data_IF_599026919700
#
_entry.id   IF_599026919700
#
_cell.length_a   1.000
_cell.length_b   1.000
_cell.length_c   1.000
_cell.angle_alpha   90.00
_cell.angle_beta   90.00
_cell.angle_gamma   90.00
#
_symmetry.space_group_name_H-M   'P 1'
#
loop_
_entity.id
_entity.type
_entity.pdbx_description
1 polymer ?
#
# COMPACT_ATOMS: atom_id res chain seq x y z
N UNK A 1 -3.73 47.33 -42.42
CA UNK A 1 -2.73 46.51 -41.97
C UNK A 1 -3.31 45.30 -40.95
N UNK A 2 -3.58 44.27 -41.78
CA UNK A 2 -4.18 43.24 -41.11
C UNK A 2 -3.40 42.39 -40.05
N UNK A 3 -3.72 42.56 -38.95
CA UNK A 3 -3.32 41.64 -37.69
C UNK A 3 -3.31 40.76 -37.72
N UNK A 4 -2.05 39.80 -37.61
CA UNK A 4 -2.06 38.48 -37.94
C UNK A 4 -2.12 37.71 -36.26
N UNK A 5 -3.15 37.05 -36.21
CA UNK A 5 -3.50 36.62 -34.59
C UNK A 5 -2.47 35.05 -34.57
N UNK A 6 -1.22 35.40 -34.03
CA UNK A 6 -0.45 34.62 -33.82
C UNK A 6 -0.39 33.58 -32.45
N UNK A 7 -1.48 32.67 -33.00
CA UNK A 7 -1.70 31.52 -31.75
C UNK A 7 -1.07 30.90 -31.22
N UNK A 8 -0.14 31.24 -30.08
CA UNK A 8 0.77 30.20 -29.69
C UNK A 8 0.06 29.12 -28.88
N UNK A 9 0.65 28.04 -29.62
CA UNK A 9 -0.51 27.03 -29.05
C UNK A 9 0.74 26.10 -27.67
N UNK A 10 0.74 26.83 -26.34
CA UNK A 10 1.30 25.82 -25.14
C UNK A 10 1.09 25.05 -25.55
N UNK A 11 1.63 24.00 -25.95
CA UNK A 11 1.70 22.72 -25.58
C UNK A 11 1.80 22.52 -24.02
N UNK A 12 1.12 22.71 -23.48
CA UNK A 12 1.48 22.05 -21.84
C UNK A 12 1.27 20.52 -21.41
N UNK A 13 2.68 20.30 -20.67
CA UNK A 13 2.98 19.28 -20.74
C UNK A 13 1.78 18.54 -19.84
N UNK A 14 1.43 17.71 -20.98
CA UNK A 14 0.72 16.67 -20.49
C UNK A 14 1.23 15.76 -19.85
N UNK A 15 1.23 15.89 -18.25
CA UNK A 15 1.52 14.46 -17.37
C UNK A 15 1.20 13.28 -17.67
N UNK A 16 2.33 12.75 -18.70
CA UNK A 16 2.12 11.42 -18.67
C UNK A 16 2.44 10.39 -17.81
N UNK A 17 1.23 10.19 -17.10
CA UNK A 17 1.53 9.57 -15.48
C UNK A 17 1.35 7.89 -16.31
N UNK A 18 2.65 7.12 -16.36
CA UNK A 18 3.16 6.29 -16.77
C UNK A 18 2.61 5.18 -15.84
N UNK A 19 1.37 4.39 -15.83
CA UNK A 19 1.02 3.40 -14.62
C UNK A 19 2.36 2.45 -14.32
N UNK A 20 1.91 2.05 -13.30
CA UNK A 20 2.80 0.71 -12.33
C UNK A 20 2.65 -0.43 -13.49
N UNK A 21 3.87 -1.01 -13.57
CA UNK A 21 4.26 -2.63 -13.81
C UNK A 21 5.59 -3.04 -14.03
N UNK A 22 5.75 -4.27 -13.12
CA UNK A 22 6.59 -4.57 -13.39
C UNK A 22 7.37 -4.87 -11.63
N UNK A 23 8.72 -4.61 -11.65
CA UNK A 23 9.37 -5.08 -10.36
C UNK A 23 9.94 -3.72 -9.51
N UNK A 24 9.73 -3.27 -8.05
CA UNK A 24 10.00 -2.30 -7.47
C UNK A 24 10.37 -2.41 -6.34
N UNK A 25 11.84 -2.17 -5.99
CA UNK A 25 11.88 -2.69 -4.40
C UNK A 25 12.03 -1.46 -3.15
N UNK A 26 11.46 -1.80 -2.65
CA UNK A 26 11.02 -0.58 -1.16
C UNK A 26 12.39 -0.63 -0.32
N UNK A 27 12.87 0.83 0.42
CA UNK A 27 13.71 0.42 1.37
C UNK A 27 14.98 0.26 1.30
N UNK A 28 16.54 0.69 2.21
CA UNK A 28 17.65 0.07 2.10
C UNK A 28 18.52 1.09 1.23
N UNK A 29 19.21 0.59 0.70
CA UNK A 29 20.12 1.03 -0.03
C UNK A 29 19.55 1.61 -1.77
N UNK A 30 19.99 2.28 -1.94
CA UNK A 30 19.24 2.91 -3.79
C UNK A 30 17.94 1.84 -4.05
N UNK A 31 16.71 1.71 -3.40
CA UNK A 31 15.75 1.60 -3.98
C UNK A 31 15.33 2.21 -4.96
N UNK A 32 13.79 2.22 -5.64
CA UNK A 32 12.57 2.42 -6.45
C UNK A 32 12.02 3.35 -5.27
N UNK A 33 11.44 2.62 -4.58
CA UNK A 33 10.64 3.70 -3.48
C UNK A 33 11.65 3.69 -1.88
N UNK A 34 11.22 4.97 -1.33
CA UNK A 34 12.16 4.79 0.09
C UNK A 34 11.44 4.22 1.31
N UNK A 35 10.33 4.66 1.21
CA UNK A 35 8.94 3.87 2.21
C UNK A 35 7.49 3.71 1.54
N UNK A 36 7.09 2.77 2.23
CA UNK A 36 5.72 2.12 1.59
C UNK A 36 4.58 3.21 0.98
N UNK A 37 4.38 3.90 1.94
CA UNK A 37 4.00 5.24 1.63
C UNK A 37 4.33 5.63 0.21
N UNK A 38 5.18 5.89 0.08
CA UNK A 38 5.74 6.54 -1.27
C UNK A 38 4.88 5.68 -2.64
N UNK A 39 5.51 4.26 -2.09
CA UNK A 39 4.76 3.15 -3.27
C UNK A 39 3.27 3.32 -3.63
N UNK A 40 2.72 3.26 -2.80
CA UNK A 40 1.15 3.06 -2.09
C UNK A 40 0.22 4.31 -3.06
N UNK A 41 1.26 6.01 -2.91
CA UNK A 41 0.83 6.89 -3.29
C UNK A 41 0.79 6.93 -4.73
N UNK A 42 1.73 6.62 -5.03
CA UNK A 42 1.87 6.48 -6.74
C UNK A 42 0.69 5.47 -7.02
N UNK A 43 1.25 4.25 -6.46
CA UNK A 43 0.03 3.32 -7.07
C UNK A 43 -1.37 3.79 -6.66
N UNK A 44 -2.17 4.33 -6.12
CA UNK A 44 -3.08 5.26 -5.70
C UNK A 44 -3.45 5.78 -6.97
N UNK A 45 -2.55 6.63 -7.04
CA UNK A 45 -2.93 7.74 -8.31
C UNK A 45 -2.42 7.41 -9.62
N UNK A 46 -1.45 6.43 -9.90
CA UNK A 46 -1.55 5.96 -11.08
C UNK A 46 -2.47 4.87 -11.52
N UNK A 47 -2.39 3.75 -10.40
CA UNK A 47 -2.42 2.26 -11.32
C UNK A 47 -2.16 1.86 -11.83
N UNK A 48 -2.21 0.49 -12.41
CA UNK A 48 -1.76 -0.58 -12.91
C UNK A 48 -1.63 -0.32 -14.14
N UNK A 49 -0.68 -0.47 -15.20
CA UNK A 49 -0.77 -1.39 -16.81
C UNK A 49 -0.18 -2.75 -17.05
N UNK A 50 -0.10 -3.14 -15.70
CA UNK A 50 -0.03 -5.13 -15.68
C UNK A 50 0.74 -5.18 -14.51
N UNK A 51 1.22 -6.57 -13.97
CA UNK A 51 1.33 -7.13 -12.90
C UNK A 51 2.45 -6.29 -12.13
N UNK A 52 2.25 -6.23 -10.96
CA UNK A 52 3.02 -4.98 -10.09
C UNK A 52 3.74 -5.77 -8.53
N UNK A 53 4.82 -5.54 -8.68
CA UNK A 53 5.33 -6.75 -7.51
C UNK A 53 6.31 -5.02 -6.20
N UNK A 54 6.25 -4.97 -5.52
CA UNK A 54 6.68 -4.83 -4.25
C UNK A 54 7.25 -5.22 -3.57
N UNK A 55 9.21 -5.72 -3.67
CA UNK A 55 9.73 -6.00 -2.86
C UNK A 55 10.01 -5.12 -1.58
N UNK A 56 9.54 -5.41 -0.58
CA UNK A 56 10.03 -4.85 0.66
C UNK A 56 11.60 -5.22 1.47
N UNK A 57 12.54 -4.75 1.64
CA UNK A 57 13.74 -5.36 2.32
C UNK A 57 13.20 -5.15 3.45
N UNK A 58 14.31 -5.89 4.14
CA UNK A 58 14.04 -6.26 5.40
C UNK A 58 14.60 -4.60 6.40
N UNK A 59 13.70 -4.62 7.63
CA UNK A 59 13.64 -3.32 8.01
C UNK A 59 11.86 -3.09 8.73
N UNK A 60 11.83 -1.93 9.53
CA UNK A 60 11.13 -1.60 10.21
C UNK A 60 10.82 -0.38 9.56
N UNK A 61 9.25 -0.22 9.41
CA UNK A 61 8.99 0.75 8.67
C UNK A 61 7.32 0.96 9.35
N UNK A 62 7.64 2.47 10.32
CA UNK A 62 6.54 3.11 11.40
C UNK A 62 5.64 3.79 10.45
N UNK A 63 4.59 3.48 9.52
CA UNK A 63 3.83 3.97 8.27
C UNK A 63 2.35 3.41 8.77
N UNK A 64 1.17 4.19 8.12
CA UNK A 64 0.39 3.65 7.69
C UNK A 64 0.20 3.64 6.08
N UNK A 65 -0.83 2.69 6.08
CA UNK A 65 -1.10 1.90 4.65
C UNK A 65 -2.29 1.62 4.34
N UNK A 66 -2.74 2.74 3.56
CA UNK A 66 -4.36 2.88 2.62
C UNK A 66 -4.49 2.17 1.26
N UNK A 67 -4.12 1.74 0.56
CA UNK A 67 -4.57 0.73 -0.47
C UNK A 67 -6.09 1.96 -1.18
N UNK A 68 -6.53 2.20 -1.47
CA UNK A 68 -7.83 2.51 -2.19
C UNK A 68 -8.10 1.62 -3.50
N UNK A 69 -9.48 2.33 -4.17
CA UNK A 69 -9.37 1.68 -6.06
C UNK A 69 -8.13 1.75 -6.80
N UNK A 70 -7.36 0.40 -7.39
CA UNK A 70 -6.76 0.50 -8.25
C UNK A 70 -7.09 0.31 -9.51
N UNK A 71 -6.76 1.50 -10.18
CA UNK A 71 -7.36 1.06 -11.18
C UNK A 71 -6.43 0.55 -12.30
N UNK A 72 -7.17 -0.64 -13.40
CA UNK A 72 -6.41 -1.58 -14.26
C UNK A 72 -5.76 -2.96 -13.35
N UNK A 73 -6.17 -2.84 -12.42
CA UNK A 73 -5.91 -4.31 -11.72
C UNK A 73 -6.94 -4.99 -12.20
N UNK A 74 -6.15 -6.39 -12.52
CA UNK A 74 -7.29 -8.07 -12.54
C UNK A 74 -6.69 -9.01 -12.54
N UNK A 75 -7.63 -10.16 -12.74
CA UNK A 75 -7.05 -10.98 -12.17
C UNK A 75 -5.77 -11.53 -13.04
N UNK A 76 -4.96 -10.79 -14.11
CA UNK A 76 -3.81 -11.00 -14.70
C UNK A 76 -2.88 -10.55 -13.73
N UNK A 77 -3.42 -8.74 -13.46
CA UNK A 77 -2.73 -7.28 -13.35
C UNK A 77 -2.41 -7.44 -11.74
N UNK A 78 -2.44 -8.42 -11.51
CA UNK A 78 -2.46 -8.15 -9.95
C UNK A 78 -1.04 -7.41 -8.79
N UNK A 79 -1.73 -6.65 -8.12
CA UNK A 79 -0.61 -5.98 -6.74
C UNK A 79 -0.03 -6.76 -5.97
N UNK A 80 1.03 -6.71 -5.78
CA UNK A 80 1.85 -7.43 -4.63
C UNK A 80 2.80 -6.83 -3.72
N UNK A 81 2.15 -6.72 -2.36
CA UNK A 81 3.41 -6.43 -1.61
C UNK A 81 3.88 -7.31 -0.95
N UNK A 82 5.79 -7.88 -1.15
CA UNK A 82 6.14 -9.17 -0.53
C UNK A 82 7.51 -8.82 0.03
N UNK A 83 8.04 -9.58 1.41
CA UNK A 83 9.38 -9.50 1.34
C UNK A 83 10.51 -9.57 0.46
N UNK A 84 11.48 -8.97 0.52
CA UNK A 84 12.37 -9.37 -0.56
C UNK A 84 13.49 -10.16 -0.17
N UNK A 85 13.49 -10.61 1.28
CA UNK A 85 13.20 -11.92 1.42
C UNK A 85 12.78 -12.68 2.37
N UNK A 86 11.86 -13.91 2.12
CA UNK A 86 10.94 -14.45 2.99
C UNK A 86 11.18 -15.04 4.36
N UNK A 87 12.79 -15.23 4.94
CA UNK A 87 13.26 -15.38 6.06
C UNK A 87 13.64 -14.61 6.69
N UNK A 88 13.53 -13.15 6.48
CA UNK A 88 13.89 -11.82 6.76
C UNK A 88 12.72 -10.90 6.43
N UNK A 89 11.88 -11.16 7.11
CA UNK A 89 10.61 -9.88 6.67
C UNK A 89 10.49 -8.47 7.05
N UNK A 90 10.67 -7.66 6.69
CA UNK A 90 9.89 -6.66 6.90
C UNK A 90 8.91 -6.40 8.09
N UNK A 91 9.11 -5.23 8.89
CA UNK A 91 8.28 -5.14 10.23
C UNK A 91 7.28 -3.79 9.80
N UNK A 92 6.27 -3.71 9.44
CA UNK A 92 5.21 -2.28 9.13
C UNK A 92 4.31 -2.28 10.56
N UNK A 93 4.62 -1.25 11.18
CA UNK A 93 3.76 -1.25 12.39
C UNK A 93 3.34 0.23 12.54
N UNK A 94 1.80 0.56 13.05
CA UNK A 94 1.49 1.71 13.41
C UNK A 94 0.89 2.28 14.49
N UNK A 95 1.00 2.98 15.09
CA UNK A 95 0.13 3.42 16.11
C UNK A 95 -1.16 3.90 16.07
N UNK A 96 -2.10 3.37 15.89
CA UNK A 96 -3.57 3.97 15.16
C UNK A 96 -4.25 4.39 16.30
N UNK A 97 -5.05 5.21 16.08
CA UNK A 97 -5.54 5.97 17.32
C UNK A 97 -7.05 6.40 16.60
N UNK A 98 -8.04 6.37 17.64
CA UNK A 98 -9.45 6.53 17.33
C UNK A 98 -9.98 5.79 15.74
N UNK A 99 -10.62 6.78 15.03
CA UNK A 99 -10.78 6.51 13.96
C UNK A 99 -9.76 5.96 12.85
N UNK A 100 -8.48 6.13 13.06
CA UNK A 100 -7.51 5.93 12.03
C UNK A 100 -6.74 5.11 13.20
N UNK A 101 -7.20 3.43 13.34
CA UNK A 101 -6.98 2.70 14.59
C UNK A 101 -6.00 1.60 13.64
N UNK A 102 -5.59 1.42 11.96
CA UNK A 102 -4.81 0.84 11.49
C UNK A 102 -3.86 0.69 11.11
N UNK A 103 -3.14 -0.70 10.63
CA UNK A 103 -1.46 -0.75 10.39
C UNK A 103 -1.72 -0.61 8.86
N UNK A 104 -2.74 -1.25 8.08
CA UNK A 104 -2.71 -1.61 6.72
C UNK A 104 -4.26 -1.82 6.35
N UNK A 105 -4.74 -0.69 5.49
CA UNK A 105 -5.96 -0.72 5.05
C UNK A 105 -6.05 -1.09 3.54
N UNK A 106 -7.11 -2.33 3.24
CA UNK A 106 -7.62 -2.23 1.72
C UNK A 106 -9.07 -1.63 1.60
N UNK A 107 -9.11 -0.83 0.63
CA UNK A 107 -10.62 -0.12 0.30
C UNK A 107 -10.99 -0.13 -0.85
N UNK A 108 -12.02 -0.63 -1.03
CA UNK A 108 -12.73 -0.98 -2.97
C UNK A 108 -11.78 -1.07 -3.65
N UNK A 109 -10.68 -2.42 -3.59
CA UNK A 109 -9.98 -2.61 -3.88
C UNK A 109 -9.23 -4.02 -4.32
N UNK A 110 -9.46 -4.59 -5.53
CA UNK A 110 -9.46 -5.78 -5.75
C UNK A 110 -8.05 -6.35 -6.31
N UNK A 111 -8.04 -7.64 -5.92
CA UNK A 111 -6.19 -8.85 -7.27
C UNK A 111 -5.49 -7.85 -5.92
N UNK A 112 -5.29 -7.83 -4.50
CA UNK A 112 -4.09 -7.19 -3.75
C UNK A 112 -3.65 -8.40 -3.09
N UNK A 113 -2.01 -8.37 -3.18
CA UNK A 113 -1.39 -10.23 -2.69
C UNK A 113 -0.70 -9.35 -1.61
N UNK A 114 -0.61 -9.90 -0.46
CA UNK A 114 -0.09 -9.44 0.66
C UNK A 114 1.12 -10.79 1.21
N UNK A 115 2.17 -10.90 1.06
CA UNK A 115 3.36 -12.35 1.04
C UNK A 115 4.26 -12.08 2.04
N UNK A 116 4.62 -12.84 2.79
CA UNK A 116 5.85 -13.14 4.07
C UNK A 116 6.09 -11.36 4.49
N UNK A 117 5.23 -10.82 5.60
CA UNK A 117 4.78 -9.48 5.75
C UNK A 117 5.15 -9.43 7.87
N UNK A 118 5.65 -8.84 8.36
CA UNK A 118 5.38 -8.61 9.66
C UNK A 118 4.37 -7.76 9.77
N UNK A 119 3.26 -7.69 10.41
CA UNK A 119 2.27 -6.43 10.90
C UNK A 119 1.87 -6.39 12.33
N UNK A 120 1.77 -4.76 13.14
CA UNK A 120 2.58 -4.76 14.26
C UNK A 120 1.68 -3.65 14.44
N UNK A 121 0.55 -3.55 15.45
CA UNK A 121 -0.38 -2.81 15.92
C UNK A 121 0.72 -2.37 17.30
N UNK A 122 0.95 -1.16 17.34
CA UNK A 122 1.92 -0.12 18.40
C UNK A 122 0.55 0.82 19.02
N UNK A 123 1.18 1.03 20.42
CA UNK A 123 0.57 2.01 21.45
C UNK A 123 -0.40 1.45 22.13
N UNK A 124 -1.77 2.47 22.49
CA UNK A 124 -2.80 1.05 23.27
C UNK A 124 -3.38 1.84 23.56
N UNK A 125 -4.16 2.19 22.09
CA UNK A 125 -5.89 2.86 21.31
C UNK A 125 -6.29 0.73 21.54
N UNK A 126 -6.99 0.60 22.45
CA UNK A 126 -7.82 -0.62 23.08
C UNK A 126 -8.24 -1.11 21.32
N UNK A 127 -8.84 -0.37 20.69
CA UNK A 127 -9.29 -0.49 19.74
C UNK A 127 -8.62 -0.45 18.41
N UNK A 128 -6.80 -0.74 18.43
CA UNK A 128 -5.86 -1.26 17.11
C UNK A 128 -6.13 -2.45 16.11
N UNK A 129 -6.31 -1.99 15.34
CA UNK A 129 -6.29 -2.96 13.99
C UNK A 129 -5.24 -3.16 12.59
N UNK A 130 -5.14 -4.48 13.13
CA UNK A 130 -3.66 -4.63 12.26
C UNK A 130 -3.69 -4.38 10.59
N UNK A 131 -4.75 -5.45 9.86
CA UNK A 131 -5.62 -5.47 8.83
C UNK A 131 -7.08 -4.99 8.46
N UNK A 132 -7.45 -4.20 7.55
CA UNK A 132 -8.50 -3.64 7.52
C UNK A 132 -8.85 -3.91 5.79
N UNK A 133 -10.15 -4.60 5.75
CA UNK A 133 -10.73 -4.77 4.44
C UNK A 133 -12.04 -4.13 4.58
N UNK A 134 -12.40 -2.92 3.78
CA UNK A 134 -13.11 -2.55 3.76
C UNK A 134 -13.93 -2.13 1.90
N UNK A 135 -15.49 -2.02 2.02
CA UNK A 135 -15.96 -1.57 0.58
C UNK A 135 -16.06 -2.68 -0.16
N UNK A 136 -16.10 -2.69 -1.38
CA UNK A 136 -16.10 -3.73 -2.18
C UNK A 136 -14.92 -3.75 -2.81
N UNK A 137 -14.17 -5.26 -2.12
CA UNK A 137 -12.75 -5.50 -2.35
C UNK A 137 -13.17 -7.19 -2.12
N UNK A 138 -12.65 -7.88 -3.37
CA UNK A 138 -12.15 -8.69 -4.04
C UNK A 138 -10.98 -9.41 -4.29
N UNK A 139 -10.60 -11.02 -4.24
CA UNK A 139 -9.43 -11.45 -4.79
C UNK A 139 -8.23 -10.62 -4.20
N UNK A 140 -8.13 -10.98 -2.65
CA UNK A 140 -7.55 -10.48 -1.64
C UNK A 140 -6.77 -11.88 -0.88
N UNK A 141 -5.71 -12.00 -0.81
CA UNK A 141 -4.94 -12.82 -0.46
C UNK A 141 -3.14 -12.01 0.69
N UNK A 142 -3.45 -12.89 1.72
CA UNK A 142 -2.41 -12.48 2.85
C UNK A 142 -1.66 -13.73 3.52
N UNK A 143 -0.60 -14.32 2.96
CA UNK A 143 -0.09 -15.42 2.74
C UNK A 143 1.64 -15.74 3.28
N UNK A 144 1.79 -16.37 4.40
CA UNK A 144 3.15 -16.19 5.42
C UNK A 144 3.33 -15.06 6.08
N UNK A 145 2.37 -14.01 6.02
CA UNK A 145 2.05 -13.01 7.06
C UNK A 145 1.89 -13.34 8.39
N UNK A 146 2.46 -12.53 9.59
CA UNK A 146 2.52 -12.55 11.01
C UNK A 146 1.73 -11.32 11.11
N UNK A 147 0.41 -11.56 11.70
CA UNK A 147 -0.58 -10.06 12.26
C UNK A 147 -0.17 -10.16 13.70
N UNK A 148 0.29 -9.10 14.18
CA UNK A 148 0.34 -8.77 15.51
C UNK A 148 -0.59 -7.43 16.46
N UNK A 149 -1.88 -8.13 17.06
CA UNK A 149 -2.17 -7.11 17.71
C UNK A 149 -1.62 -7.09 18.91
N UNK A 150 -2.20 -5.91 19.82
CA UNK A 150 -1.92 -5.44 20.81
C UNK A 150 -1.34 -6.03 22.28
N UNK A 151 -0.14 -6.10 22.73
CA UNK A 151 0.18 -7.09 23.80
C UNK A 151 -1.15 -6.37 25.31
N UNK A 152 -1.04 -7.03 26.21
CA UNK A 152 -1.53 -6.67 27.63
C UNK A 152 -2.68 -5.52 27.58
N UNK A 153 -3.21 -5.21 26.87
CA UNK A 153 -4.33 -4.77 27.41
C UNK A 153 -5.67 -5.96 27.80
N UNK A 154 -5.85 -4.97 28.61
CA UNK A 154 -7.44 -5.44 29.53
C UNK A 154 -8.86 -6.11 28.62
N UNK A 155 -8.73 -5.66 27.56
CA UNK A 155 -10.02 -5.45 26.66
C UNK A 155 -9.67 -6.11 25.22
N UNK A 156 -11.12 -6.65 24.77
CA UNK A 156 -10.80 -7.70 23.52
C UNK A 156 -11.31 -6.83 22.24
N UNK A 157 -10.98 -5.66 22.65
CA UNK A 157 -11.51 -4.83 21.29
C UNK A 157 -10.65 -4.43 20.25
N UNK A 158 -8.72 -4.79 20.25
CA UNK A 158 -8.29 -5.31 19.09
C UNK A 158 -8.70 -6.13 18.10
N UNK A 159 -8.28 -6.06 16.84
CA UNK A 159 -8.48 -6.89 15.98
C UNK A 159 -7.58 -6.78 14.74
N UNK A 160 -7.31 -8.32 14.31
CA UNK A 160 -6.24 -8.79 13.54
C UNK A 160 -5.93 -8.68 12.54
N UNK A 161 -7.35 -9.04 11.72
CA UNK A 161 -8.44 -8.69 10.55
C UNK A 161 -9.73 -8.17 10.89
N UNK A 162 -10.23 -7.03 10.09
CA UNK A 162 -11.75 -6.73 10.10
C UNK A 162 -11.97 -7.19 8.60
N UNK A 163 -12.63 -7.34 7.94
CA UNK A 163 -13.36 -7.42 6.72
C UNK A 163 -14.67 -7.43 7.01
#
# INVERSE_FOLDING_TARGET
MRFLLLVLVFLLPAAAHAQLSGFYTIGGSSPDYATISAAVADLNAQGVSGPTRFAIRAGTYTEQISIDAITGTSAADTVQFRAANPSNRPTIRFNGLAANNYVWRIVDSDHIKLRNLDFVATGGDINARVLVVEGDSDDLSVAGCTLTGLAGTTTSAGTLLYA
#
